data_IF_135349525876
#
_entry.id   IF_135349525876
#
_cell.length_a   1.000
_cell.length_b   1.000
_cell.length_c   1.000
_cell.angle_alpha   90.00
_cell.angle_beta   90.00
_cell.angle_gamma   90.00
#
_symmetry.space_group_name_H-M   'P 1'
#
loop_
_entity.id
_entity.type
_entity.pdbx_description
1 polymer ?
#
# COMPACT_ATOMS: atom_id res chain seq x y z
N UNK A 1 25.02 -4.43 -38.45
CA UNK A 1 24.26 -3.33 -37.89
C UNK A 1 23.43 -4.40 -37.20
N UNK A 2 23.38 -4.55 -35.83
CA UNK A 2 23.10 -5.78 -35.49
C UNK A 2 21.90 -5.46 -34.20
N UNK A 3 21.08 -5.68 -33.90
CA UNK A 3 19.37 -5.42 -32.94
C UNK A 3 20.16 -6.31 -31.52
N UNK A 4 20.42 -5.59 -30.33
CA UNK A 4 21.10 -6.31 -29.51
C UNK A 4 19.47 -6.06 -28.31
N UNK A 5 18.84 -7.15 -28.43
CA UNK A 5 17.65 -7.43 -27.40
C UNK A 5 18.40 -8.32 -26.33
N UNK A 6 18.26 -7.57 -24.61
CA UNK A 6 19.11 -8.12 -23.84
C UNK A 6 18.01 -7.90 -22.79
N UNK A 7 17.35 -8.67 -21.85
CA UNK A 7 17.22 -8.95 -20.72
C UNK A 7 16.77 -7.25 -19.35
N UNK A 8 15.77 -7.05 -19.66
CA UNK A 8 14.70 -6.39 -18.58
C UNK A 8 14.66 -7.07 -17.13
N UNK A 9 15.20 -8.23 -17.29
CA UNK A 9 15.49 -9.31 -16.12
C UNK A 9 16.25 -9.05 -15.05
N UNK A 10 17.67 -8.44 -15.50
CA UNK A 10 18.88 -8.24 -15.13
C UNK A 10 18.70 -7.25 -14.07
N UNK A 11 17.96 -6.08 -14.23
CA UNK A 11 18.18 -5.21 -13.22
C UNK A 11 17.63 -4.89 -12.27
N UNK A 12 16.75 -5.92 -11.36
CA UNK A 12 15.97 -5.87 -10.18
C UNK A 12 16.97 -7.11 -9.49
N UNK A 13 17.76 -7.71 -9.50
CA UNK A 13 18.06 -8.36 -8.39
C UNK A 13 19.45 -8.49 -8.47
N UNK A 14 20.23 -7.25 -8.52
CA UNK A 14 21.53 -7.13 -7.93
C UNK A 14 21.36 -7.56 -6.06
N UNK A 15 21.80 -8.76 -5.51
CA UNK A 15 22.20 -8.72 -4.24
C UNK A 15 22.81 -7.89 -3.73
N UNK A 16 24.13 -7.14 -4.49
CA UNK A 16 24.78 -6.62 -3.96
C UNK A 16 24.19 -5.06 -3.82
N UNK A 17 23.03 -4.56 -4.77
CA UNK A 17 22.85 -2.68 -4.72
C UNK A 17 21.40 -3.22 -3.60
N UNK A 18 20.86 -4.50 -3.16
CA UNK A 18 20.18 -4.93 -2.04
C UNK A 18 20.53 -4.59 -1.19
N UNK A 19 22.05 -5.20 -0.34
CA UNK A 19 22.73 -4.98 0.65
C UNK A 19 23.44 -4.21 0.81
N UNK A 20 23.62 -2.98 -0.57
CA UNK A 20 23.79 -1.31 -0.53
C UNK A 20 23.02 -0.85 0.40
N UNK A 21 21.25 -1.41 0.31
CA UNK A 21 20.29 -0.17 0.69
C UNK A 21 20.18 -0.63 1.97
N UNK A 22 20.55 -1.93 2.66
CA UNK A 22 20.38 -1.96 3.71
C UNK A 22 21.79 -1.32 5.00
N UNK A 23 21.00 -0.63 5.69
CA UNK A 23 22.58 0.17 6.94
C UNK A 23 22.78 -0.35 7.73
N UNK A 24 22.50 -1.56 7.97
CA UNK A 24 23.58 -2.35 8.81
C UNK A 24 23.97 -3.88 8.20
N UNK A 25 24.71 -4.39 8.51
CA UNK A 25 24.91 -5.84 8.13
C UNK A 25 23.94 -6.84 8.85
N UNK A 26 23.26 -6.41 10.07
CA UNK A 26 21.62 -6.99 10.37
C UNK A 26 20.47 -6.58 9.66
N UNK A 27 20.39 -5.72 9.34
CA UNK A 27 19.28 -5.58 8.29
C UNK A 27 19.33 -6.46 7.21
N UNK A 28 20.58 -6.04 6.29
CA UNK A 28 20.99 -6.82 5.23
C UNK A 28 20.80 -8.60 5.33
N UNK A 29 21.06 -8.68 6.56
CA UNK A 29 20.98 -10.69 7.19
C UNK A 29 19.62 -10.62 7.14
N UNK A 30 18.77 -9.55 7.32
CA UNK A 30 17.01 -9.95 7.48
C UNK A 30 16.74 -9.78 6.58
N UNK A 31 17.22 -8.62 5.55
CA UNK A 31 16.50 -9.06 4.24
C UNK A 31 16.85 -10.43 3.31
N UNK A 32 17.89 -10.51 3.68
CA UNK A 32 18.68 -12.03 2.92
C UNK A 32 17.55 -13.26 3.53
N UNK A 33 17.54 -13.15 4.79
CA UNK A 33 16.65 -14.36 5.12
C UNK A 33 15.27 -14.27 4.97
N UNK A 34 14.67 -13.85 5.11
CA UNK A 34 13.10 -13.10 4.59
C UNK A 34 13.37 -13.33 2.83
N UNK A 35 14.30 -12.28 2.23
CA UNK A 35 14.25 -12.94 1.13
C UNK A 35 13.99 -14.92 0.40
N UNK A 36 14.64 -15.13 0.92
CA UNK A 36 15.22 -16.95 0.82
C UNK A 36 13.75 -17.58 1.75
N UNK A 37 13.06 -17.27 2.22
CA UNK A 37 12.01 -17.48 3.00
C UNK A 37 10.46 -17.08 1.95
N UNK A 38 10.48 -15.89 1.35
CA UNK A 38 9.76 -15.37 0.43
C UNK A 38 9.58 -15.70 -0.37
N UNK A 39 10.60 -16.34 -1.47
CA UNK A 39 10.17 -16.30 -2.62
C UNK A 39 9.95 -17.33 -3.63
N UNK A 40 8.89 -18.02 -2.78
CA UNK A 40 7.85 -18.81 -3.57
C UNK A 40 6.32 -18.14 -3.75
N UNK A 41 6.22 -16.97 -2.67
CA UNK A 41 5.64 -15.79 -2.45
C UNK A 41 5.39 -14.47 -3.66
N UNK A 42 7.15 -14.30 -4.11
CA UNK A 42 7.55 -13.23 -5.01
C UNK A 42 7.39 -13.91 -6.78
N UNK A 43 7.55 -15.49 -6.26
CA UNK A 43 7.57 -15.67 -7.47
C UNK A 43 5.61 -15.79 -8.13
N UNK A 44 5.05 -16.48 -7.36
CA UNK A 44 3.70 -16.39 -7.34
C UNK A 44 2.92 -15.51 -7.65
N UNK A 45 3.48 -14.46 -7.29
CA UNK A 45 3.12 -12.65 -7.59
C UNK A 45 3.25 -12.66 -8.51
N UNK A 46 4.30 -13.14 -9.67
CA UNK A 46 4.80 -12.51 -10.97
C UNK A 46 3.33 -13.66 -11.98
N UNK A 47 2.39 -14.72 -11.06
CA UNK A 47 1.91 -15.34 -12.20
C UNK A 47 0.44 -15.24 -12.29
N UNK A 48 -0.26 -14.03 -11.76
CA UNK A 48 -1.77 -14.23 -11.94
C UNK A 48 -2.25 -13.21 -11.13
N UNK A 49 -3.31 -12.32 -12.23
CA UNK A 49 -4.60 -11.06 -12.07
C UNK A 49 -5.29 -12.39 -12.76
N UNK A 50 -6.80 -13.11 -12.10
CA UNK A 50 -7.38 -13.35 -12.88
C UNK A 50 -8.35 -12.59 -13.61
N UNK A 51 -8.76 -12.90 -15.15
CA UNK A 51 -9.12 -12.03 -16.24
C UNK A 51 -10.90 -11.88 -15.45
N UNK A 52 -11.24 -12.39 -14.74
CA UNK A 52 -12.54 -11.76 -14.03
C UNK A 52 -12.21 -10.87 -13.26
N UNK A 53 -10.99 -11.32 -12.36
CA UNK A 53 -10.93 -9.99 -10.99
C UNK A 53 -10.63 -8.09 -11.96
N UNK A 54 -9.87 -7.95 -13.36
CA UNK A 54 -10.05 -7.08 -13.68
C UNK A 54 -11.18 -6.84 -14.43
N UNK A 55 -12.12 -7.67 -15.08
CA UNK A 55 -13.42 -7.20 -15.35
C UNK A 55 -14.39 -6.67 -14.67
N UNK A 56 -14.08 -7.04 -13.43
CA UNK A 56 -14.92 -6.56 -12.12
C UNK A 56 -14.69 -5.54 -11.72
N UNK A 57 -13.28 -5.23 -12.14
CA UNK A 57 -12.35 -3.92 -11.06
C UNK A 57 -13.24 -2.87 -11.99
N UNK A 58 -13.05 -2.81 -13.70
CA UNK A 58 -13.25 -2.45 -14.58
C UNK A 58 -14.66 -2.14 -15.04
N UNK A 59 -15.91 -2.74 -14.53
CA UNK A 59 -17.03 -2.93 -14.54
C UNK A 59 -17.80 -1.77 -13.14
N UNK A 60 -17.06 -2.30 -12.41
CA UNK A 60 -16.97 -1.13 -10.75
C UNK A 60 -16.48 0.14 -10.82
N UNK A 61 -15.65 0.50 -11.46
CA UNK A 61 -14.61 1.60 -11.56
C UNK A 61 -15.25 2.49 -12.91
N UNK A 62 -15.06 2.09 -13.91
CA UNK A 62 -15.83 2.77 -15.26
C UNK A 62 -14.57 2.88 -16.29
N UNK A 63 -13.55 2.98 -15.75
CA UNK A 63 -12.13 3.10 -16.25
C UNK A 63 -12.25 2.12 -17.47
N UNK A 64 -11.77 2.66 -18.59
CA UNK A 64 -11.19 2.38 -19.92
C UNK A 64 -10.17 1.52 -19.74
N UNK A 65 -10.31 0.36 -20.61
CA UNK A 65 -9.82 -1.07 -20.32
C UNK A 65 -8.12 -0.26 -21.04
N UNK A 66 -7.98 0.39 -21.27
CA UNK A 66 -6.35 1.07 -21.37
C UNK A 66 -5.75 2.09 -20.39
N UNK A 67 -6.88 2.48 -19.38
CA UNK A 67 -6.78 3.22 -18.40
C UNK A 67 -5.31 2.36 -17.08
N UNK A 68 -5.57 0.86 -16.85
CA UNK A 68 -4.83 0.32 -16.47
C UNK A 68 -3.42 -0.02 -17.29
N UNK A 69 -2.54 0.18 -16.45
CA UNK A 69 -1.28 -0.29 -17.27
C UNK A 69 -1.46 -1.63 -17.69
N UNK A 70 -0.50 -2.26 -18.62
CA UNK A 70 -0.59 -3.92 -19.14
C UNK A 70 -0.41 -4.64 -17.87
N UNK A 71 -1.16 -5.25 -17.17
CA UNK A 71 -1.72 -6.02 -16.46
C UNK A 71 -0.45 -7.48 -16.44
N UNK A 72 1.14 -7.19 -16.49
CA UNK A 72 1.91 -7.90 -16.03
C UNK A 72 3.20 -8.02 -15.80
N UNK A 73 4.01 -8.55 -14.67
CA UNK A 73 4.67 -9.14 -14.29
C UNK A 73 5.64 -8.22 -12.32
N UNK A 74 4.52 -6.63 -12.30
CA UNK A 74 4.55 -6.21 -11.13
C UNK A 74 3.53 -5.28 -10.79
N UNK A 75 2.55 -5.84 -10.95
CA UNK A 75 0.97 -5.32 -11.26
C UNK A 75 0.40 -5.50 -9.31
N UNK A 76 -0.25 -4.43 -8.55
CA UNK A 76 -1.06 -4.57 -7.50
C UNK A 76 -2.42 -5.80 -7.88
N UNK A 77 -2.24 -7.10 -6.67
CA UNK A 77 -2.75 -7.71 -6.88
C UNK A 77 -4.41 -7.38 -7.14
N UNK A 78 -4.58 -7.76 -8.84
CA UNK A 78 -6.23 -7.66 -8.88
C UNK A 78 -7.23 -7.68 -7.70
N UNK A 79 -6.91 -8.58 -6.75
CA UNK A 79 -7.67 -8.73 -5.45
C UNK A 79 -7.65 -7.07 -4.50
N UNK A 80 -6.35 -6.85 -4.10
CA UNK A 80 -6.39 -5.13 -3.94
C UNK A 80 -6.76 -4.40 -4.33
N UNK A 81 -6.90 -3.93 -5.54
CA UNK A 81 -7.25 -2.89 -6.30
C UNK A 81 -8.81 -2.92 -6.10
N UNK A 82 -9.46 -4.07 -6.26
CA UNK A 82 -10.69 -4.61 -6.04
C UNK A 82 -11.01 -4.44 -4.86
N UNK A 83 -10.75 -4.88 -3.39
CA UNK A 83 -10.67 -4.30 -2.50
C UNK A 83 -10.70 -2.89 -1.73
N UNK A 84 -10.09 -2.01 -2.60
CA UNK A 84 -9.93 -0.40 -2.38
C UNK A 84 -11.08 0.12 -2.73
N UNK A 85 -11.62 -0.83 -4.47
CA UNK A 85 -12.54 0.27 -4.95
C UNK A 85 -14.25 -0.39 -3.97
N UNK A 86 -14.15 -1.41 -3.32
CA UNK A 86 -14.88 -1.93 -2.45
C UNK A 86 -14.92 -0.93 -1.56
N UNK A 87 -13.94 -0.57 -0.54
CA UNK A 87 -14.34 0.13 0.45
C UNK A 87 -14.42 2.02 0.09
N UNK A 88 -13.44 2.60 -0.68
CA UNK A 88 -14.03 3.44 -1.09
C UNK A 88 -15.77 3.74 -1.55
N UNK A 89 -15.73 2.65 -2.61
CA UNK A 89 -17.50 3.01 -3.42
C UNK A 89 -18.74 3.00 -2.38
N UNK A 90 -18.30 1.91 -1.23
CA UNK A 90 -18.93 1.18 -0.02
C UNK A 90 -19.58 2.58 1.02
N UNK A 91 -18.27 2.79 1.70
CA UNK A 91 -17.72 3.68 2.77
C UNK A 91 -17.63 4.94 2.76
N UNK A 92 -17.43 5.03 1.26
CA UNK A 92 -17.40 6.57 0.68
C UNK A 92 -16.53 7.40 1.71
N UNK A 93 -15.65 7.44 1.83
CA UNK A 93 -14.33 8.44 2.89
C UNK A 93 -14.41 9.77 2.51
N UNK A 94 -14.36 10.43 3.19
CA UNK A 94 -13.92 11.54 3.08
C UNK A 94 -12.58 12.11 3.14
N UNK A 95 -11.19 11.42 3.60
CA UNK A 95 -9.92 11.54 3.52
C UNK A 95 -9.91 10.12 3.51
N UNK A 96 -8.66 9.98 2.72
CA UNK A 96 -8.27 8.83 1.61
C UNK A 96 -6.70 9.14 2.16
N UNK A 97 -5.89 8.56 2.79
CA UNK A 97 -4.04 8.37 2.46
C UNK A 97 -3.38 6.96 2.36
N UNK A 98 -2.85 7.01 1.31
CA UNK A 98 -1.77 6.22 0.58
C UNK A 98 -0.17 6.25 0.93
N UNK A 99 0.64 5.16 1.02
CA UNK A 99 1.83 5.17 0.75
C UNK A 99 2.29 3.75 -0.07
N UNK A 100 3.14 4.13 -1.14
CA UNK A 100 3.41 3.60 -2.26
C UNK A 100 2.28 3.83 -3.47
N UNK A 101 2.26 4.52 -3.93
CA UNK A 101 1.38 4.88 -5.28
C UNK A 101 1.69 4.13 -6.30
N UNK A 102 0.70 4.69 -7.41
CA UNK A 102 0.73 4.09 -8.44
C UNK A 102 -0.59 3.90 -9.38
N UNK A 103 -0.82 2.50 -9.32
CA UNK A 103 -1.85 1.89 -9.59
C UNK A 103 -2.81 1.67 -8.79
N UNK A 104 -3.13 1.75 -7.74
CA UNK A 104 -3.97 2.14 -6.24
C UNK A 104 -4.12 3.33 -6.34
N UNK A 105 -3.11 4.53 -5.91
CA UNK A 105 -3.60 5.81 -6.76
C UNK A 105 -4.72 6.11 -7.76
N UNK A 106 -4.74 5.26 -8.88
CA UNK A 106 -5.88 5.76 -10.06
C UNK A 106 -7.01 4.79 -9.68
N UNK A 107 -6.55 4.02 -8.88
CA UNK A 107 -8.36 3.30 -9.11
C UNK A 107 -9.12 3.92 -7.74
N UNK A 108 -8.09 4.36 -6.48
CA UNK A 108 -8.84 5.29 -5.34
C UNK A 108 -9.43 6.86 -5.69
N UNK A 109 -8.94 7.38 -6.40
CA UNK A 109 -9.10 8.48 -7.36
C UNK A 109 -10.06 8.25 -8.23
N UNK A 110 -10.20 7.45 -8.87
CA UNK A 110 -11.53 7.09 -9.79
C UNK A 110 -12.76 7.07 -8.73
N UNK A 111 -12.55 5.83 -7.60
CA UNK A 111 -13.86 5.47 -6.94
C UNK A 111 -14.00 6.92 -6.31
N UNK A 112 -13.46 7.93 -5.47
CA UNK A 112 -13.73 8.94 -4.81
C UNK A 112 -14.51 10.17 -6.23
N UNK A 113 -13.83 10.23 -7.17
CA UNK A 113 -14.47 10.97 -8.80
C UNK A 113 -15.86 10.27 -8.56
N UNK A 114 -16.17 8.95 -8.81
CA UNK A 114 -17.25 8.45 -8.85
C UNK A 114 -18.81 8.70 -7.53
N UNK A 115 -18.02 9.07 -6.26
CA UNK A 115 -18.98 8.71 -5.44
C UNK A 115 -19.08 10.56 -5.43
N UNK A 116 -18.59 11.25 -6.13
CA UNK A 116 -18.41 13.00 -5.99
C UNK A 116 -18.08 13.52 -4.62
N UNK A 117 -17.27 12.39 -3.52
CA UNK A 117 -16.88 13.12 -2.07
C UNK A 117 -15.32 12.48 -2.06
N UNK A 118 -14.93 13.31 -1.01
CA UNK A 118 -13.56 12.88 -0.73
C UNK A 118 -12.39 13.52 -1.30
N UNK A 119 -11.06 12.81 -0.25
CA UNK A 119 -10.03 13.31 -1.09
C UNK A 119 -9.04 12.25 -0.87
N UNK A 120 -7.67 12.17 -1.50
CA UNK A 120 -6.99 11.49 -1.74
C UNK A 120 -5.51 11.61 -1.51
N UNK A 121 -4.61 11.81 -0.55
CA UNK A 121 -3.54 12.15 -0.74
C UNK A 121 -2.58 10.80 -1.01
N UNK A 122 -1.39 10.80 -1.35
CA UNK A 122 -0.66 9.71 -2.27
C UNK A 122 0.48 9.75 -1.64
N UNK A 123 1.87 9.00 -1.05
CA UNK A 123 3.02 9.18 -0.99
C UNK A 123 3.97 8.30 -1.38
N UNK A 124 5.06 8.46 -2.24
CA UNK A 124 5.92 7.91 -2.92
C UNK A 124 7.53 8.31 -2.24
N UNK A 125 8.32 7.21 -2.20
CA UNK A 125 9.50 7.65 -1.67
C UNK A 125 10.58 8.29 -2.26
N UNK A 126 10.42 8.43 -3.51
CA UNK A 126 10.81 8.72 -5.09
C UNK A 126 10.27 9.70 -5.75
N UNK A 127 10.61 10.82 -6.07
CA UNK A 127 10.09 12.25 -7.18
C UNK A 127 9.76 11.29 -8.84
N UNK A 128 10.39 10.11 -8.61
CA UNK A 128 10.32 9.93 -9.99
C UNK A 128 8.89 9.27 -10.39
N UNK A 129 8.68 7.98 -8.73
CA UNK A 129 7.20 7.28 -8.92
C UNK A 129 6.18 8.36 -9.05
N UNK A 130 6.45 9.53 -8.01
CA UNK A 130 5.48 10.76 -7.80
C UNK A 130 4.70 11.39 -8.86
N UNK A 131 5.84 11.31 -9.74
CA UNK A 131 5.43 11.74 -11.17
C UNK A 131 5.09 10.94 -11.66
N UNK A 132 5.22 9.75 -12.28
CA UNK A 132 4.55 9.11 -12.93
C UNK A 132 2.97 8.49 -12.17
N UNK A 133 2.79 8.63 -11.27
CA UNK A 133 1.27 8.95 -10.58
C UNK A 133 0.71 9.82 -11.18
N UNK A 134 1.15 10.90 -11.00
CA UNK A 134 0.58 12.61 -11.34
C UNK A 134 0.34 12.31 -13.10
N UNK A 135 1.22 11.34 -13.84
CA UNK A 135 0.85 11.71 -14.93
C UNK A 135 -0.03 10.72 -15.45
N UNK A 136 -0.58 9.49 -14.67
CA UNK A 136 -1.51 8.63 -14.92
C UNK A 136 -2.65 9.03 -14.64
N UNK A 137 -2.44 9.98 -13.75
CA UNK A 137 -4.00 10.41 -13.01
C UNK A 137 -4.59 11.70 -13.91
N UNK A 138 -3.42 12.29 -14.43
CA UNK A 138 -3.92 13.61 -15.34
C UNK A 138 -4.43 13.13 -17.33
N UNK A 139 -3.91 12.13 -17.66
CA UNK A 139 -4.08 11.36 -18.70
C UNK A 139 -5.55 10.69 -18.59
N UNK A 140 -6.47 10.56 -17.24
CA UNK A 140 -7.60 10.13 -16.87
C UNK A 140 -8.50 11.41 -16.52
N UNK A 141 -7.83 12.71 -16.41
CA UNK A 141 -8.96 13.51 -15.87
C UNK A 141 -9.04 13.49 -14.47
N UNK A 142 -7.91 13.00 -13.20
CA UNK A 142 -7.77 12.48 -11.95
C UNK A 142 -8.03 13.47 -11.15
N UNK A 143 -8.43 13.95 -10.29
CA UNK A 143 -7.79 14.69 -9.12
C UNK A 143 -7.27 14.09 -7.55
N UNK A 144 -5.96 14.05 -7.61
CA UNK A 144 -5.01 13.42 -6.04
C UNK A 144 -4.52 14.23 -5.64
N UNK A 145 -3.84 14.51 -4.44
CA UNK A 145 -2.60 14.89 -4.08
C UNK A 145 -1.27 14.12 -4.13
N UNK A 146 -0.88 14.39 -5.11
CA UNK A 146 0.54 13.26 -5.05
C UNK A 146 2.28 13.85 -4.47
N UNK A 147 2.22 13.32 -3.66
CA UNK A 147 3.51 14.03 -2.99
C UNK A 147 4.88 12.57 -3.31
N UNK A 148 5.85 13.23 -3.24
CA UNK A 148 7.41 12.37 -3.05
C UNK A 148 7.59 12.94 -1.22
N UNK A 149 7.63 11.69 -0.75
CA UNK A 149 7.73 11.46 0.53
C UNK A 149 9.19 10.51 1.05
N UNK A 150 10.72 11.33 0.55
CA UNK A 150 11.59 10.34 1.15
C UNK A 150 11.76 9.42 2.32
N UNK A 151 11.83 8.60 2.20
CA UNK A 151 12.42 7.39 3.61
C UNK A 151 13.47 8.30 4.40
N UNK A 152 13.52 8.11 5.52
CA UNK A 152 14.08 7.95 6.53
C UNK A 152 13.45 6.84 7.99
N UNK A 153 14.50 6.61 8.86
CA UNK A 153 14.47 5.46 9.56
C UNK A 153 13.33 6.14 10.16
N UNK A 154 12.07 4.68 10.68
CA UNK A 154 11.07 4.90 10.93
C UNK A 154 10.74 5.36 12.70
N UNK A 155 9.43 5.86 12.45
CA UNK A 155 9.87 6.89 13.86
C UNK A 155 8.93 5.72 15.54
N UNK A 156 9.11 6.17 16.18
CA UNK A 156 8.93 5.91 17.65
C UNK A 156 9.82 4.48 17.44
N UNK A 157 10.84 4.33 17.14
CA UNK A 157 11.63 3.17 17.26
C UNK A 157 11.31 2.01 16.45
N UNK A 158 10.51 2.07 15.45
CA UNK A 158 10.08 1.37 14.89
C UNK A 158 11.02 0.51 13.98
N UNK A 159 10.81 -0.99 13.19
CA UNK A 159 12.42 -0.78 12.51
C UNK A 159 12.36 -0.40 10.92
N UNK A 160 13.24 -0.57 9.78
CA UNK A 160 13.27 0.05 9.31
C UNK A 160 12.88 1.62 8.64
N UNK A 161 12.78 1.58 7.60
CA UNK A 161 12.67 3.42 7.21
C UNK A 161 11.07 3.30 6.87
N UNK A 162 10.21 4.91 6.39
CA UNK A 162 9.13 5.26 6.76
C UNK A 162 9.19 6.50 6.16
N UNK A 163 7.74 6.70 5.26
CA UNK A 163 8.28 8.10 4.44
C UNK A 163 7.93 9.31 5.31
N UNK A 164 8.88 10.94 5.19
CA UNK A 164 8.65 11.41 5.83
C UNK A 164 7.72 12.70 4.84
N UNK A 165 6.51 12.12 4.74
CA UNK A 165 5.40 12.77 4.60
C UNK A 165 4.96 13.99 4.87
N UNK A 166 5.41 14.74 6.20
CA UNK A 166 5.01 16.20 6.16
C UNK A 166 3.53 16.34 6.78
N UNK A 167 3.29 17.03 6.94
CA UNK A 167 1.56 17.57 7.22
C UNK A 167 0.82 16.70 6.83
N UNK A 168 -0.29 15.43 7.53
CA UNK A 168 -1.49 14.80 7.16
C UNK A 168 -2.35 15.35 7.68
N UNK A 169 -4.04 15.12 6.92
CA UNK A 169 -4.96 15.29 7.97
C UNK A 169 -4.94 14.60 9.29
N UNK A 170 -6.26 15.38 10.18
CA UNK A 170 -6.28 15.45 11.63
C UNK A 170 -6.98 13.52 11.73
N UNK A 171 -7.58 13.49 10.46
CA UNK A 171 -8.39 12.42 10.94
C UNK A 171 -8.33 11.57 9.06
N UNK A 172 -8.38 10.07 9.11
CA UNK A 172 -8.28 9.67 7.86
C UNK A 172 -9.09 8.21 8.03
N UNK A 173 -10.05 8.22 7.17
CA UNK A 173 -11.07 7.33 6.87
C UNK A 173 -10.70 6.25 6.20
N UNK A 174 -9.63 6.44 5.28
CA UNK A 174 -9.18 5.14 4.56
C UNK A 174 -7.54 5.35 4.46
N UNK A 175 -6.50 4.63 5.34
CA UNK A 175 -5.08 4.49 5.01
C UNK A 175 -4.81 3.38 4.20
N UNK A 176 -4.04 3.31 2.83
CA UNK A 176 -3.55 1.76 1.84
C UNK A 176 -1.89 2.34 2.21
N UNK A 177 -1.95 0.98 2.11
CA UNK A 177 -0.01 0.95 2.82
C UNK A 177 0.05 -0.12 1.72
N UNK A 178 0.77 0.14 0.75
CA UNK A 178 1.61 -0.78 -0.51
C UNK A 178 2.98 -0.16 -0.18
N UNK A 179 3.40 0.44 0.90
CA UNK A 179 4.84 1.12 0.85
C UNK A 179 5.26 1.05 2.14
N UNK A 180 6.91 1.24 2.45
CA UNK A 180 7.57 1.37 1.38
C UNK A 180 8.17 -0.43 1.20
N UNK A 181 8.77 -0.48 -0.34
CA UNK A 181 9.33 -2.35 -0.78
C UNK A 181 9.82 -2.91 0.15
N UNK A 182 9.67 -4.09 0.21
CA UNK A 182 10.04 -5.41 1.08
C UNK A 182 11.20 -5.19 1.47
N UNK A 183 11.66 -5.11 0.19
CA UNK A 183 13.47 -5.20 -0.03
C UNK A 183 14.53 -4.57 0.95
N UNK A 184 14.05 -3.12 1.06
CA UNK A 184 14.64 -2.39 2.31
C UNK A 184 14.50 -2.95 4.01
N UNK A 185 13.34 -3.46 4.32
CA UNK A 185 13.17 -3.78 5.31
C UNK A 185 11.74 -4.76 5.38
N UNK A 186 11.98 -5.64 6.02
CA UNK A 186 10.73 -6.88 6.02
C UNK A 186 9.39 -6.30 6.84
N UNK A 187 9.85 -5.32 7.63
CA UNK A 187 9.21 -4.97 8.57
C UNK A 187 8.62 -3.20 8.50
N UNK A 188 9.34 -2.90 7.14
CA UNK A 188 9.14 -1.37 7.43
C UNK A 188 7.49 -0.70 6.87
N UNK A 189 6.66 -1.39 6.55
CA UNK A 189 5.21 -1.48 5.88
C UNK A 189 4.61 -0.81 7.75
N UNK A 190 5.25 -1.98 8.29
CA UNK A 190 4.84 -1.60 10.14
C UNK A 190 4.71 -0.18 10.71
N UNK A 191 5.66 0.46 9.88
CA UNK A 191 5.42 1.83 10.75
C UNK A 191 3.97 2.70 10.29
N UNK A 192 3.33 2.03 9.33
CA UNK A 192 1.81 2.94 9.27
C UNK A 192 1.06 2.79 10.71
N UNK A 193 1.01 2.06 11.57
CA UNK A 193 0.48 2.06 12.77
C UNK A 193 0.70 3.59 13.84
N UNK A 194 2.00 4.04 13.21
CA UNK A 194 2.42 5.12 13.75
C UNK A 194 1.30 6.39 13.20
N UNK A 195 0.20 6.09 12.37
CA UNK A 195 -0.74 6.70 12.13
C UNK A 195 -2.19 6.45 12.56
N UNK A 196 -2.05 5.04 13.20
CA UNK A 196 -3.48 4.64 13.58
C UNK A 196 -4.27 5.54 14.61
N UNK A 197 -3.61 6.75 15.42
CA UNK A 197 -4.48 7.25 15.90
C UNK A 197 -5.23 8.13 15.22
N UNK A 198 -5.01 8.46 14.22
CA UNK A 198 -5.31 9.52 13.35
C UNK A 198 -6.85 8.59 12.29
N UNK A 199 -6.97 7.30 12.71
CA UNK A 199 -8.01 7.15 11.76
C UNK A 199 -9.38 6.77 12.55
N UNK A 200 -10.02 7.55 11.71
CA UNK A 200 -11.69 7.53 12.06
C UNK A 200 -12.39 6.64 12.91
N UNK A 201 -12.83 6.52 13.99
CA UNK A 201 -14.05 5.68 14.42
C UNK A 201 -14.98 5.04 13.14
N UNK A 202 -14.79 3.32 13.00
CA UNK A 202 -15.05 3.02 11.50
C UNK A 202 -14.42 3.14 10.48
N UNK A 203 -13.31 3.75 10.71
CA UNK A 203 -12.26 3.86 9.36
C UNK A 203 -11.53 2.48 9.33
N UNK A 204 -11.12 2.21 8.10
CA UNK A 204 -10.20 1.38 7.87
C UNK A 204 -8.57 1.57 7.25
N UNK A 205 -7.81 0.50 7.35
CA UNK A 205 -6.62 0.12 7.41
C UNK A 205 -6.53 -0.97 6.39
N UNK A 206 -5.77 -0.30 4.87
CA UNK A 206 -5.22 -1.82 4.04
C UNK A 206 -4.06 -1.96 3.82
N UNK A 207 -3.48 -3.20 4.13
CA UNK A 207 -2.24 -3.36 4.25
C UNK A 207 -1.74 -4.33 3.23
N UNK A 208 -1.30 -4.02 2.06
CA UNK A 208 -1.01 -5.12 1.07
C UNK A 208 0.10 -6.35 1.72
N UNK A 209 0.40 -7.42 0.69
CA UNK A 209 0.73 -8.03 0.51
C UNK A 209 1.26 -9.01 1.94
N UNK A 210 0.06 -8.95 2.62
CA UNK A 210 -0.22 -9.51 4.16
C UNK A 210 -0.12 -10.97 4.31
N UNK A 211 0.12 -11.67 3.50
CA UNK A 211 1.09 -13.16 3.21
C UNK A 211 2.31 -13.34 3.27
N UNK A 212 2.78 -12.43 3.17
CA UNK A 212 4.53 -12.31 3.36
C UNK A 212 4.67 -12.67 4.89
N UNK A 213 6.17 -13.51 5.01
CA UNK A 213 6.02 -13.45 5.72
C UNK A 213 6.34 -12.49 6.88
N UNK A 214 7.27 -10.92 6.21
CA UNK A 214 7.56 -10.02 7.18
C UNK A 214 5.95 -9.20 7.17
N UNK A 215 5.42 -9.15 6.41
CA UNK A 215 4.01 -8.92 6.63
C UNK A 215 3.11 -9.46 7.68
N UNK A 216 3.15 -10.39 7.83
CA UNK A 216 2.80 -11.53 9.03
C UNK A 216 3.23 -11.51 10.06
N UNK A 217 4.13 -10.66 10.23
CA UNK A 217 4.72 -10.57 12.05
C UNK A 217 4.22 -9.08 12.19
N UNK A 218 4.19 -8.16 11.52
CA UNK A 218 3.62 -7.10 11.25
C UNK A 218 2.25 -7.09 11.69
N UNK A 219 1.36 -7.83 11.26
CA UNK A 219 -0.31 -8.04 10.80
C UNK A 219 -0.40 -8.31 12.75
N UNK A 220 0.84 -9.06 13.56
CA UNK A 220 0.48 -9.89 14.65
C UNK A 220 0.54 -8.83 15.74
N UNK A 221 2.00 -7.81 15.40
CA UNK A 221 2.40 -7.16 16.22
C UNK A 221 0.84 -5.66 15.54
N UNK A 222 0.17 -5.49 15.08
CA UNK A 222 -0.16 -4.01 14.56
C UNK A 222 -1.72 -5.00 15.82
N UNK A 223 -2.21 -6.05 15.55
CA UNK A 223 -3.21 -7.13 16.80
C UNK A 223 -3.37 -6.60 18.23
N UNK A 224 -2.08 -6.73 18.52
CA UNK A 224 -1.31 -6.94 19.92
C UNK A 224 -1.67 -4.94 20.28
N UNK A 225 -1.21 -4.25 19.62
CA UNK A 225 -0.99 -3.48 20.34
C UNK A 225 -1.91 -2.44 19.51
N UNK A 226 -2.85 -2.49 18.99
CA UNK A 226 -4.42 -2.19 18.54
C UNK A 226 -5.36 -3.15 18.36
N UNK A 227 -5.72 -3.12 20.26
CA UNK A 227 -6.88 -3.92 20.84
C UNK A 227 -8.03 -3.34 19.82
N UNK A 228 -8.80 -1.90 19.64
CA UNK A 228 -9.27 -1.32 19.39
C UNK A 228 -9.56 -1.49 17.70
N UNK A 229 -8.91 -2.31 16.96
CA UNK A 229 -9.02 -2.62 15.82
C UNK A 229 -9.56 -4.29 15.22
N UNK A 230 -10.40 -4.41 14.70
CA UNK A 230 -11.04 -5.67 14.19
C UNK A 230 -10.32 -5.53 12.62
N UNK A 231 -8.89 -7.00 13.10
CA UNK A 231 -8.16 -6.85 11.93
C UNK A 231 -7.95 -8.37 11.40
N UNK A 232 -8.87 -8.66 9.82
CA UNK A 232 -9.23 -9.83 8.96
C UNK A 232 -8.44 -9.93 7.94
N UNK A 233 -7.65 -10.86 7.60
CA UNK A 233 -6.92 -11.24 6.44
C UNK A 233 -7.56 -11.58 5.15
N UNK A 234 -8.06 -11.12 4.55
CA UNK A 234 -8.39 -11.79 2.98
C UNK A 234 -7.12 -12.25 2.11
N UNK A 235 -7.78 -13.56 1.45
CA UNK A 235 -6.99 -14.68 0.82
C UNK A 235 -6.74 -13.76 -0.13
N UNK A 236 -5.33 -13.89 -1.08
CA UNK A 236 -5.45 -13.52 -1.99
C UNK A 236 -4.10 -14.02 -2.78
N UNK A 237 -3.78 -13.66 -4.15
CA UNK A 237 -2.26 -14.49 -4.23
C UNK A 237 -1.36 -13.85 -3.49
N UNK A 238 -0.95 -12.39 -2.70
CA UNK A 238 -0.35 -11.85 -1.86
C UNK A 238 -1.05 -11.87 -0.53
N UNK A 239 -2.43 -11.70 -0.61
CA UNK A 239 -3.01 -11.34 0.49
C UNK A 239 -3.32 -9.91 1.36
N UNK A 240 -4.24 -9.67 1.86
CA UNK A 240 -4.48 -8.16 2.36
C UNK A 240 -5.14 -8.60 3.86
N UNK A 241 -4.22 -7.38 4.62
CA UNK A 241 -4.59 -7.03 5.64
C UNK A 241 -5.97 -6.07 5.58
N UNK A 242 -6.75 -6.50 6.18
CA UNK A 242 -7.80 -5.18 6.30
C UNK A 242 -8.36 -4.69 8.20
N UNK A 243 -7.75 -3.54 8.79
CA UNK A 243 -8.31 -3.39 9.98
C UNK A 243 -9.07 -2.16 10.04
N UNK A 244 -10.22 -2.62 10.72
CA UNK A 244 -11.33 -1.40 10.61
C UNK A 244 -11.35 -1.00 12.17
N UNK A 245 -11.30 0.48 12.51
CA UNK A 245 -11.55 0.83 13.61
C UNK A 245 -12.53 0.69 14.51
N UNK A 246 -12.91 0.15 15.47
CA UNK A 246 -14.14 0.14 16.40
C UNK A 246 -14.58 1.60 16.31
N UNK A 247 -15.70 1.51 16.02
CA UNK A 247 -16.71 2.87 16.51
C UNK A 247 -16.96 2.96 18.11
N UNK A 248 -15.77 3.66 18.83
CA UNK A 248 -16.08 3.69 20.42
C UNK A 248 -17.48 3.59 20.93
N UNK A 249 -18.11 3.05 21.33
CA UNK A 249 -19.37 3.71 22.52
C UNK A 249 -18.91 4.91 22.47
N UNK A 250 -20.12 6.16 22.74
CA UNK A 250 -19.72 7.37 23.04
C UNK A 250 -19.89 7.53 24.28
N UNK A 251 -20.32 7.00 25.14
CA UNK A 251 -20.59 6.97 26.20
C UNK A 251 -19.16 7.22 27.48
N UNK A 252 -18.27 7.10 27.39
CA UNK A 252 -16.87 7.58 28.39
C UNK A 252 -16.70 8.60 28.48
N UNK A 253 -16.47 9.29 27.63
CA UNK A 253 -16.06 11.02 27.90
C UNK A 253 -16.70 12.09 28.74
N UNK A 254 -17.39 11.66 29.30
CA UNK A 254 -18.25 12.78 30.13
C UNK A 254 -18.33 12.99 31.37
N UNK A 255 -17.02 11.90 31.99
CA UNK A 255 -17.03 11.65 33.55
C UNK A 255 -15.20 11.47 33.87
N UNK A 256 -14.68 12.60 33.26
CA UNK A 256 -13.67 13.18 34.03
C UNK A 256 -13.63 14.39 33.60
N UNK A 257 -14.45 15.34 34.59
CA UNK A 257 -13.89 16.58 34.88
C UNK A 257 -13.56 16.90 35.89
#
# INVERSE_FOLDING_TARGET
MTVAGGSGVETFLNLERVAGIARTASEAGLVLAFGAIGWPWLLKSLHGGGAEARARLLARTQLPEDALPQLGSWRADAGLLNLIADCILDARPDTVVEFGGGTTTLVAAQCLRLNGIGRLLSFDGVEEFAAQTREMLHAQGLEAEVRAAPLAPAPGGRPGQWYQHGPLPERIDLLIVDGPPWFLHPFGRGAADSLFDRISPGGCVILDDAARPGERIVARRWRRDWPDFDFRFVAGMAGTLIGIRRAGDIEGSARRA
#
